data_IF_772912867397
#
_entry.id   IF_772912867397
#
_cell.length_a   1.000
_cell.length_b   1.000
_cell.length_c   1.000
_cell.angle_alpha   90.00
_cell.angle_beta   90.00
_cell.angle_gamma   90.00
#
_symmetry.space_group_name_H-M   'P 1'
#
loop_
_entity.id
_entity.type
_entity.pdbx_description
1 polymer ?
#
# COMPACT_ATOMS: atom_id res chain seq x y z
N UNK A 1 -5.27 2.48 -12.29
CA UNK A 1 -3.93 2.27 -11.77
C UNK A 1 -3.77 3.91 -10.82
N UNK A 2 -3.99 5.12 -10.67
CA UNK A 2 -4.47 5.86 -10.01
C UNK A 2 -5.42 5.74 -9.20
N UNK A 3 -6.65 4.98 -9.61
CA UNK A 3 -7.75 5.31 -8.97
C UNK A 3 -7.38 4.33 -7.68
N UNK A 4 -6.23 2.52 -8.43
CA UNK A 4 -6.42 1.72 -7.56
C UNK A 4 -5.04 2.11 -6.20
N UNK A 5 -4.15 3.24 -6.98
CA UNK A 5 -3.45 3.83 -5.35
C UNK A 5 -3.86 4.58 -4.88
N UNK A 6 -5.42 5.28 -4.97
CA UNK A 6 -6.11 5.95 -4.08
C UNK A 6 -6.33 5.42 -3.30
N UNK A 7 -6.95 3.95 -3.71
CA UNK A 7 -8.09 3.34 -2.62
C UNK A 7 -6.47 2.79 -1.47
N UNK A 8 -5.49 2.18 -1.87
CA UNK A 8 -4.50 1.69 -1.25
C UNK A 8 -4.29 2.89 -0.17
N UNK A 9 -4.16 4.08 -0.31
CA UNK A 9 -3.98 4.95 0.33
C UNK A 9 -4.72 5.64 1.43
N UNK A 10 -6.17 5.18 0.73
CA UNK A 10 -7.43 5.28 2.09
C UNK A 10 -7.33 4.06 2.84
N UNK A 11 -6.61 3.07 2.60
CA UNK A 11 -6.72 1.58 3.76
C UNK A 11 -5.87 1.75 4.22
N UNK A 12 -4.26 2.47 4.11
CA UNK A 12 -3.53 2.61 4.65
C UNK A 12 -3.49 3.68 6.20
N UNK A 13 -4.29 4.97 5.02
CA UNK A 13 -5.11 5.84 6.36
C UNK A 13 -5.87 5.38 7.52
N UNK A 14 -7.02 4.58 6.85
CA UNK A 14 -7.87 3.96 7.62
C UNK A 14 -6.86 2.83 8.77
N UNK A 15 -6.01 1.94 8.12
CA UNK A 15 -5.39 1.04 9.25
C UNK A 15 -4.77 1.99 10.13
N UNK A 16 -3.93 3.12 9.75
CA UNK A 16 -2.89 3.80 10.98
C UNK A 16 -4.10 4.83 11.80
N UNK A 17 -5.56 5.85 11.36
CA UNK A 17 -6.43 5.91 12.60
C UNK A 17 -6.82 5.02 13.81
N UNK A 18 -7.00 3.56 13.12
CA UNK A 18 -7.74 2.41 14.21
C UNK A 18 -6.66 1.97 14.79
N UNK A 19 -5.35 1.88 14.65
CA UNK A 19 -4.45 1.54 15.75
C UNK A 19 -4.24 2.76 16.58
N UNK A 20 -3.83 4.07 16.03
CA UNK A 20 -4.11 5.20 16.70
C UNK A 20 -5.10 5.11 17.91
N UNK A 21 -6.10 4.78 18.04
CA UNK A 21 -7.31 4.67 18.38
C UNK A 21 -7.26 3.18 19.63
N UNK A 22 -6.76 2.75 19.44
CA UNK A 22 -6.25 0.71 19.94
C UNK A 22 -4.94 1.06 20.57
N UNK A 23 -4.00 2.42 20.58
CA UNK A 23 -3.44 3.13 21.93
C UNK A 23 -3.43 3.55 22.90
N UNK A 24 -5.03 4.27 22.71
CA UNK A 24 -6.33 5.03 23.91
C UNK A 24 -6.32 4.04 24.58
N UNK A 25 -6.80 2.73 23.96
CA UNK A 25 -7.41 1.79 24.88
C UNK A 25 -6.19 0.59 25.61
N UNK A 26 -5.47 0.39 25.03
CA UNK A 26 -4.82 -0.65 25.57
C UNK A 26 -3.37 -0.12 26.22
N UNK A 27 -3.04 0.74 26.42
CA UNK A 27 -1.83 1.64 26.96
C UNK A 27 -0.46 1.57 26.38
N UNK A 28 -0.64 0.73 25.18
CA UNK A 28 1.01 0.21 24.10
C UNK A 28 0.75 1.11 22.97
N UNK A 29 1.84 1.82 22.87
CA UNK A 29 2.01 2.42 21.42
C UNK A 29 2.18 1.51 20.40
N UNK A 30 1.13 1.09 19.79
CA UNK A 30 1.02 0.47 18.33
C UNK A 30 1.12 1.71 17.07
N UNK A 31 2.32 1.47 16.61
CA UNK A 31 2.59 2.12 15.47
C UNK A 31 3.08 1.79 14.23
N UNK A 32 2.25 1.41 13.04
CA UNK A 32 2.71 0.84 12.25
C UNK A 32 3.41 2.08 10.88
N UNK A 33 4.56 1.49 10.11
CA UNK A 33 5.18 2.50 8.90
C UNK A 33 4.75 1.63 8.00
N UNK A 34 4.26 2.21 6.98
CA UNK A 34 3.81 1.97 5.60
C UNK A 34 4.17 2.71 4.69
N UNK A 35 4.77 1.90 3.60
CA UNK A 35 5.51 2.18 2.38
C UNK A 35 4.46 1.42 1.08
N UNK A 36 4.28 2.43 0.36
CA UNK A 36 3.74 2.25 -1.20
C UNK A 36 4.42 2.65 -2.35
N UNK A 37 4.50 1.33 -3.02
CA UNK A 37 4.94 1.68 -4.23
C UNK A 37 3.92 1.13 -5.45
N UNK A 38 3.90 1.78 -6.88
CA UNK A 38 3.68 1.04 -7.78
C UNK A 38 4.64 1.09 -8.93
N UNK A 39 4.02 0.29 -9.75
CA UNK A 39 5.30 -0.05 -10.81
C UNK A 39 4.75 -1.85 -11.27
N UNK A 40 6.21 -1.96 -12.52
CA UNK A 40 6.15 -3.13 -12.86
C UNK A 40 6.71 -4.55 -11.94
N UNK A 41 6.10 -5.61 -12.02
CA UNK A 41 6.44 -6.53 -11.12
C UNK A 41 6.15 -8.11 -11.57
N UNK A 42 6.73 -8.89 -12.20
CA UNK A 42 7.26 -10.29 -12.07
C UNK A 42 6.79 -11.38 -11.48
N UNK A 43 5.66 -11.97 -11.49
CA UNK A 43 5.29 -13.31 -10.26
C UNK A 43 5.78 -14.34 -11.21
N UNK A 44 6.48 -15.20 -9.96
CA UNK A 44 7.33 -16.57 -10.60
C UNK A 44 6.63 -17.39 -9.28
N UNK A 45 6.43 -18.65 -10.06
CA UNK A 45 6.15 -20.02 -9.92
C UNK A 45 6.59 -20.84 -9.87
N UNK A 46 7.26 -21.63 -8.63
CA UNK A 46 8.33 -22.42 -9.24
C UNK A 46 8.02 -23.87 -8.20
N UNK A 47 8.48 -24.86 -8.36
CA UNK A 47 8.21 -25.71 -7.65
C UNK A 47 7.44 -27.42 -8.15
N UNK A 48 7.13 -28.32 -7.42
CA UNK A 48 6.63 -29.78 -8.08
C UNK A 48 4.73 -29.64 -7.71
N UNK A 49 4.28 -30.74 -8.25
CA UNK A 49 3.07 -30.95 -7.60
C UNK A 49 2.60 -31.01 -6.04
N UNK A 50 3.63 -31.28 -5.67
CA UNK A 50 3.69 -31.00 -3.70
C UNK A 50 3.84 -29.87 -3.20
N UNK A 51 5.09 -29.21 -3.46
CA UNK A 51 5.38 -27.92 -3.06
C UNK A 51 5.68 -26.64 -4.18
N UNK A 52 4.96 -25.76 -3.88
CA UNK A 52 4.88 -24.54 -4.89
C UNK A 52 5.48 -23.61 -4.39
N UNK A 53 6.45 -22.52 -4.78
CA UNK A 53 6.85 -21.68 -3.96
C UNK A 53 6.58 -20.26 -4.71
N UNK A 54 6.08 -18.98 -4.64
CA UNK A 54 5.78 -17.91 -5.16
C UNK A 54 6.72 -17.32 -4.80
N UNK A 55 7.62 -16.17 -5.53
CA UNK A 55 8.39 -14.96 -5.86
C UNK A 55 7.81 -14.42 -6.66
N UNK A 56 7.85 -12.39 -5.98
CA UNK A 56 8.15 -11.47 -6.69
C UNK A 56 9.07 -10.78 -6.93
N UNK A 57 9.12 -9.91 -7.93
CA UNK A 57 10.31 -9.53 -8.29
C UNK A 57 9.89 -8.37 -9.30
N UNK A 58 11.26 -7.15 -8.86
CA UNK A 58 10.70 -6.33 -10.05
C UNK A 58 10.76 -4.39 -9.17
N UNK A 59 10.66 -3.65 -9.93
CA UNK A 59 11.28 -2.10 -9.17
C UNK A 59 10.50 -1.76 -7.74
N UNK A 60 9.26 -2.08 -8.76
CA UNK A 60 7.94 -1.93 -7.74
C UNK A 60 8.49 -2.12 -5.88
N UNK A 61 8.75 -3.28 -6.52
CA UNK A 61 9.38 -4.53 -4.88
C UNK A 61 10.65 -3.38 -4.13
N UNK A 62 11.34 -2.87 -4.96
CA UNK A 62 12.58 -2.50 -4.46
C UNK A 62 12.44 -1.05 -4.17
N UNK A 63 11.42 -0.61 -4.68
CA UNK A 63 10.99 0.68 -4.41
C UNK A 63 10.08 1.28 -3.32
N UNK A 64 8.97 0.02 -2.74
CA UNK A 64 8.01 0.06 -1.61
C UNK A 64 9.34 -0.40 -0.41
N UNK A 65 10.20 -0.93 -0.43
CA UNK A 65 11.10 -1.32 0.27
C UNK A 65 12.36 0.00 1.01
N UNK A 66 12.31 0.69 -0.32
CA UNK A 66 12.91 2.31 -0.22
C UNK A 66 11.68 3.20 1.23
N UNK A 67 10.90 3.21 0.25
CA UNK A 67 9.71 3.90 0.79
C UNK A 67 9.42 3.49 2.55
N UNK A 68 9.22 2.35 2.60
CA UNK A 68 9.25 1.66 4.16
C UNK A 68 10.75 2.18 5.17
N UNK A 69 11.53 2.15 4.49
CA UNK A 69 12.61 2.43 5.11
C UNK A 69 12.75 4.03 5.55
N UNK A 70 12.25 4.84 4.67
CA UNK A 70 12.11 6.43 4.71
C UNK A 70 11.14 6.39 5.54
N UNK A 71 9.95 5.96 5.80
CA UNK A 71 9.11 5.97 6.77
C UNK A 71 9.21 6.02 8.27
N UNK A 72 9.09 6.90 9.14
CA UNK A 72 8.55 6.67 10.43
C UNK A 72 7.71 6.29 11.54
N UNK A 73 7.21 6.06 12.63
CA UNK A 73 6.74 5.48 12.94
C UNK A 73 5.12 6.01 13.02
N UNK A 74 3.98 5.85 12.36
CA UNK A 74 2.80 6.56 11.70
C UNK A 74 3.23 6.99 10.90
N UNK A 75 3.83 6.57 9.76
CA UNK A 75 4.27 7.61 8.47
C UNK A 75 3.53 6.57 7.28
N UNK A 76 2.98 7.32 6.23
CA UNK A 76 3.01 6.80 4.98
C UNK A 76 3.87 7.45 3.96
N UNK A 77 4.82 6.80 3.67
CA UNK A 77 5.41 7.12 2.33
C UNK A 77 5.51 6.50 0.83
N UNK A 78 4.89 7.23 0.10
CA UNK A 78 5.15 6.49 -1.54
C UNK A 78 6.08 7.03 -1.95
N UNK A 79 6.48 6.00 -2.87
CA UNK A 79 7.84 5.99 -3.97
C UNK A 79 7.65 6.98 -4.72
N UNK A 80 8.55 7.37 -5.42
CA UNK A 80 8.92 7.96 -6.91
C UNK A 80 7.53 7.76 -7.58
N UNK A 81 7.68 6.44 -8.28
CA UNK A 81 7.17 5.83 -8.95
C UNK A 81 5.15 6.36 -8.98
N UNK A 82 4.94 5.45 -7.26
CA UNK A 82 3.38 5.81 -6.75
C UNK A 82 3.28 7.10 -7.08
N UNK A 83 3.75 8.25 -6.34
CA UNK A 83 3.62 9.54 -6.61
C UNK A 83 3.10 9.84 -7.83
N UNK A 84 4.15 9.60 -8.77
CA UNK A 84 3.54 10.34 -10.42
C UNK A 84 2.52 9.64 -10.94
N UNK A 85 2.03 8.49 -10.32
CA UNK A 85 0.73 7.58 -11.03
C UNK A 85 -0.64 7.94 -9.99
N UNK A 86 -0.07 8.66 -9.53
CA UNK A 86 -1.78 8.58 -8.33
C UNK A 86 -2.21 10.18 -8.21
N UNK A 87 -3.40 10.24 -7.71
CA UNK A 87 -4.68 10.85 -7.82
C UNK A 87 -3.91 12.34 -6.90
N UNK A 88 -2.84 13.32 -7.63
CA UNK A 88 -2.05 14.29 -6.60
C UNK A 88 -3.47 15.63 -5.85
N UNK A 89 -4.40 15.14 -6.67
CA UNK A 89 -5.56 16.48 -6.14
C UNK A 89 -5.92 15.79 -4.41
N UNK A 90 -6.18 14.70 -4.46
CA UNK A 90 -6.23 13.81 -3.60
C UNK A 90 -6.04 13.79 -2.14
N UNK A 91 -4.43 14.19 -2.29
CA UNK A 91 -3.54 13.79 -1.17
C UNK A 91 -2.45 15.06 -0.81
N UNK A 92 -2.41 15.33 0.59
CA UNK A 92 -1.56 16.27 1.22
C UNK A 92 -0.24 15.78 1.55
N UNK A 93 0.87 15.74 0.66
CA UNK A 93 2.49 15.26 0.98
C UNK A 93 2.98 16.29 1.53
N UNK A 94 4.30 15.82 2.00
CA UNK A 94 5.29 16.74 2.40
C UNK A 94 6.81 16.13 2.06
N UNK A 95 7.73 16.46 1.05
CA UNK A 95 8.66 16.41 0.74
C UNK A 95 9.61 15.57 1.83
N UNK A 96 10.56 14.72 1.18
CA UNK A 96 11.38 14.31 1.93
C UNK A 96 12.88 14.96 1.87
N UNK A 97 13.42 15.42 2.57
CA UNK A 97 14.97 15.91 1.85
C UNK A 97 15.80 14.95 1.27
N UNK A 98 16.31 15.55 -0.02
CA UNK A 98 17.02 15.13 -1.27
C UNK A 98 16.64 13.25 -1.65
N UNK A 99 15.66 13.21 -1.42
CA UNK A 99 14.32 11.91 -1.87
C UNK A 99 13.43 12.21 -2.64
N UNK A 100 12.82 11.52 -3.52
CA UNK A 100 11.91 11.68 -4.54
C UNK A 100 10.85 10.92 -3.61
N UNK A 101 10.24 10.48 -2.97
CA UNK A 101 9.57 10.02 -2.25
C UNK A 101 8.77 10.80 -1.63
N UNK A 102 7.61 10.70 -0.98
CA UNK A 102 6.64 11.68 -0.32
C UNK A 102 6.09 11.15 1.04
N UNK A 103 6.08 11.82 1.73
CA UNK A 103 5.07 11.26 2.75
C UNK A 103 3.54 11.97 2.78
N UNK A 104 2.31 10.92 3.23
CA UNK A 104 1.69 11.80 3.13
C UNK A 104 0.73 11.69 4.76
N UNK A 105 0.79 13.40 4.43
CA UNK A 105 0.07 13.85 5.36
C UNK A 105 -1.20 14.30 5.74
N UNK A 106 -2.06 14.13 4.50
CA UNK A 106 -3.71 14.16 4.89
C UNK A 106 -4.05 13.33 3.04
N UNK A 107 -5.35 12.86 3.42
CA UNK A 107 -6.04 12.65 2.06
C UNK A 107 -7.67 13.02 2.44
N UNK A 108 -7.89 13.68 1.23
CA UNK A 108 -9.73 13.35 1.33
C UNK A 108 -10.14 12.12 1.07
N UNK A 109 -10.67 11.49 1.66
CA UNK A 109 -11.35 10.50 2.13
C UNK A 109 -12.40 9.80 1.08
N UNK A 110 -12.06 8.43 0.43
CA UNK A 110 -13.29 7.86 -0.51
C UNK A 110 -14.52 7.88 0.18
N UNK A 111 -15.53 7.55 -0.86
CA UNK A 111 -16.85 7.47 -0.47
C UNK A 111 -16.83 5.42 -0.07
N UNK A 112 -17.95 4.95 0.31
CA UNK A 112 -18.00 3.89 0.08
C UNK A 112 -18.10 3.11 -1.48
N UNK A 113 -18.74 3.76 -2.45
CA UNK A 113 -19.48 3.48 -3.45
C UNK A 113 -18.01 3.88 -4.30
N UNK A 114 -17.29 4.37 -4.26
CA UNK A 114 -16.00 5.32 -5.14
C UNK A 114 -14.97 3.41 -4.83
N UNK A 115 -14.97 3.30 -3.64
CA UNK A 115 -14.35 1.61 -3.39
C UNK A 115 -14.64 0.84 -3.76
N UNK A 116 -15.91 0.76 -3.91
CA UNK A 116 -16.42 -0.93 -4.19
C UNK A 116 -15.85 -0.76 -6.09
N UNK A 117 -16.46 0.70 -6.29
CA UNK A 117 -16.10 0.98 -8.44
C UNK A 117 -14.40 0.69 -8.78
N UNK A 118 -13.77 0.74 -8.07
CA UNK A 118 -12.35 0.26 -8.22
C UNK A 118 -12.13 -1.13 -7.72
N UNK A 119 -12.77 -1.52 -6.70
CA UNK A 119 -12.60 -3.18 -6.12
C UNK A 119 -13.59 -3.94 -7.47
N UNK A 120 -14.63 -3.38 -7.97
CA UNK A 120 -14.79 -4.11 -9.22
C UNK A 120 -14.22 -4.30 -10.20
N UNK A 121 -13.83 -3.12 -10.86
CA UNK A 121 -12.74 -3.04 -11.77
C UNK A 121 -11.24 -3.93 -11.65
N UNK A 122 -10.88 -4.61 -10.78
CA UNK A 122 -9.80 -5.45 -10.57
C UNK A 122 -9.90 -6.54 -11.00
N UNK A 123 -8.90 -6.53 -11.64
CA UNK A 123 -9.11 -8.36 -12.74
C UNK A 123 -9.26 -9.36 -12.16
N UNK A 124 -10.69 -10.16 -11.64
CA UNK A 124 -10.71 -11.30 -11.14
C UNK A 124 -9.67 -12.19 -10.96
N UNK A 125 -8.73 -12.36 -11.72
CA UNK A 125 -7.49 -13.28 -11.55
C UNK A 125 -6.53 -12.75 -10.30
N UNK A 126 -6.61 -11.90 -9.92
CA UNK A 126 -5.78 -11.20 -8.93
C UNK A 126 -6.29 -11.42 -7.76
N UNK A 127 -7.25 -12.01 -7.53
CA UNK A 127 -7.79 -12.77 -6.32
C UNK A 127 -7.24 -14.19 -6.05
N UNK A 128 -5.54 -13.75 -5.43
CA UNK A 128 -4.65 -14.79 -4.88
C UNK A 128 -5.70 -15.88 -4.52
N UNK A 129 -5.50 -16.97 -4.52
CA UNK A 129 -6.43 -18.05 -3.79
C UNK A 129 -5.60 -18.44 -2.23
N UNK A 130 -5.91 -17.82 -1.55
CA UNK A 130 -5.96 -18.14 -0.69
C UNK A 130 -7.40 -19.38 -0.24
N UNK A 131 -7.56 -20.13 -1.15
CA UNK A 131 -8.04 -21.15 -0.41
C UNK A 131 -7.21 -22.57 0.47
N UNK A 132 -8.04 -21.70 1.11
CA UNK A 132 -8.05 -22.43 2.75
C UNK A 132 -8.52 -24.16 2.32
N UNK A 133 -7.60 -25.22 2.19
CA UNK A 133 -8.00 -26.53 2.19
C UNK A 133 -8.43 -26.94 3.41
N UNK A 134 -9.43 -27.20 3.69
CA UNK A 134 -9.67 -27.74 5.02
C UNK A 134 -8.97 -29.27 5.41
#
# INVERSE_FOLDING_TARGET
MAKTISLVVHCSWQIQKKYRRHDMLVGQKFRLKIGISAGNMHHLRFGDERQQYFCVIGKALEDVCEAEKLAEAGEIVLSASCWELCEKHRLRTSHIAGKTAVKVTGMNQMSLSECQNVLDKLPQKEKCCFTENE
#
